data_IF_534829865169
#
_entry.id   IF_534829865169
#
_cell.length_a   1.000
_cell.length_b   1.000
_cell.length_c   1.000
_cell.angle_alpha   90.00
_cell.angle_beta   90.00
_cell.angle_gamma   90.00
#
_symmetry.space_group_name_H-M   'P 1'
#
loop_
_entity.id
_entity.type
_entity.pdbx_description
1 polymer ?
#
# COMPACT_ATOMS: atom_id res chain seq x y z
N UNK A 1 5.31 -0.73 4.32
CA UNK A 1 5.52 -0.48 2.82
C UNK A 1 3.95 0.33 2.38
N UNK A 2 3.80 1.05 1.43
CA UNK A 2 2.67 1.78 1.72
C UNK A 2 2.82 2.31 -0.15
N UNK A 3 2.43 1.72 -1.23
CA UNK A 3 2.32 1.86 -2.53
C UNK A 3 1.30 2.16 -2.96
N UNK A 4 1.16 2.90 -3.97
CA UNK A 4 -0.13 3.68 -5.23
C UNK A 4 0.03 4.34 -6.02
N UNK A 5 -0.55 4.02 -7.26
CA UNK A 5 -0.73 4.77 -8.40
C UNK A 5 -1.51 5.98 -8.32
N UNK A 6 -0.94 6.36 -8.82
CA UNK A 6 -2.04 7.62 -8.80
C UNK A 6 -1.96 9.29 -7.88
N UNK A 7 -0.85 8.65 -6.57
CA UNK A 7 -0.73 9.59 -5.77
C UNK A 7 -0.48 11.04 -6.13
N UNK A 8 -0.12 11.65 -7.48
CA UNK A 8 0.16 12.56 -8.34
C UNK A 8 -0.67 13.53 -8.40
N UNK A 9 -1.89 13.61 -8.50
CA UNK A 9 -3.17 14.05 -8.94
C UNK A 9 -3.65 15.01 -8.53
N UNK A 10 -3.28 15.48 -6.74
CA UNK A 10 -3.62 16.66 -5.93
C UNK A 10 -2.69 16.48 -4.35
N UNK A 11 -1.26 16.65 -5.00
CA UNK A 11 -0.09 16.99 -3.95
C UNK A 11 -0.59 18.32 -3.31
N UNK A 12 -1.31 19.09 -4.17
CA UNK A 12 -1.77 20.52 -3.44
C UNK A 12 -2.73 20.18 -2.48
N UNK A 13 -3.95 19.64 -3.06
CA UNK A 13 -5.19 19.54 -2.54
C UNK A 13 -5.16 18.98 -1.32
N UNK A 14 -4.10 17.96 -0.83
CA UNK A 14 -3.92 16.86 0.00
C UNK A 14 -2.48 17.38 1.08
N UNK A 15 -1.63 18.67 0.59
CA UNK A 15 -0.90 19.10 1.26
C UNK A 15 -1.17 19.40 3.12
N UNK A 16 -2.38 19.72 3.73
CA UNK A 16 -2.68 19.63 4.37
C UNK A 16 -2.97 18.91 5.75
N UNK A 17 -2.58 17.39 4.96
CA UNK A 17 -2.34 16.25 5.39
C UNK A 17 -1.12 15.65 5.89
N UNK A 18 -0.79 15.94 5.06
CA UNK A 18 1.19 15.79 5.25
C UNK A 18 1.65 14.92 3.98
N UNK A 19 2.59 14.96 3.47
CA UNK A 19 2.69 13.60 2.58
C UNK A 19 3.60 12.18 3.45
N UNK A 20 3.09 10.93 2.97
CA UNK A 20 3.32 10.06 3.84
C UNK A 20 4.54 9.68 3.44
N UNK A 21 5.60 9.82 4.73
CA UNK A 21 6.67 9.69 4.34
C UNK A 21 8.02 8.35 3.35
N UNK A 22 6.70 7.36 3.64
CA UNK A 22 6.75 5.79 2.96
C UNK A 22 5.84 5.56 1.81
N UNK A 23 5.17 6.97 0.91
CA UNK A 23 4.46 6.60 -0.14
C UNK A 23 5.29 5.95 -1.06
N UNK A 24 5.20 4.70 -1.96
CA UNK A 24 6.51 4.45 -3.26
C UNK A 24 4.80 4.37 -4.86
N UNK A 25 5.46 4.59 -5.39
CA UNK A 25 4.97 4.60 -7.23
C UNK A 25 4.56 3.13 -7.27
N UNK A 26 5.49 2.04 -7.05
CA UNK A 26 5.98 1.06 -7.16
C UNK A 26 6.51 0.21 -6.04
N UNK A 27 6.67 -0.98 -5.69
CA UNK A 27 6.95 -1.92 -4.93
C UNK A 27 8.33 -2.23 -5.19
N UNK A 28 9.23 -1.59 -4.80
CA UNK A 28 10.93 -2.20 -5.22
C UNK A 28 11.66 -3.29 -4.29
N UNK A 29 12.16 -4.08 -4.65
CA UNK A 29 13.18 -4.78 -3.79
C UNK A 29 12.11 -6.03 -2.25
N UNK A 30 11.22 -6.17 -3.05
CA UNK A 30 10.26 -6.78 -2.33
C UNK A 30 10.67 -8.12 -1.43
N UNK A 31 11.14 -8.82 -2.37
CA UNK A 31 12.30 -10.19 -1.90
C UNK A 31 13.77 -9.88 -2.39
N UNK A 32 14.12 -11.14 -2.11
CA UNK A 32 15.47 -10.99 -2.31
C UNK A 32 15.71 -12.59 -3.34
N UNK A 33 16.72 -12.23 -4.37
CA UNK A 33 16.95 -13.58 -4.96
C UNK A 33 17.97 -14.49 -4.57
N UNK A 34 17.99 -15.57 -4.10
CA UNK A 34 19.13 -16.49 -3.23
C UNK A 34 19.59 -17.32 -4.41
N UNK A 35 21.31 -16.80 -4.83
CA UNK A 35 21.77 -17.91 -5.32
C UNK A 35 22.65 -18.82 -4.47
N UNK A 36 22.59 -19.89 -3.92
CA UNK A 36 22.62 -20.76 -3.61
C UNK A 36 23.74 -21.71 -4.50
N UNK A 37 24.74 -22.16 -3.68
CA UNK A 37 25.94 -23.40 -4.03
C UNK A 37 25.96 -24.04 -2.93
N UNK A 38 26.39 -25.26 -3.34
CA UNK A 38 26.71 -26.35 -2.36
C UNK A 38 28.35 -26.78 -2.47
N UNK A 39 28.47 -25.94 -0.80
CA UNK A 39 29.80 -26.49 -0.39
C UNK A 39 30.51 -28.54 -0.34
N UNK A 40 29.63 -28.51 -0.19
CA UNK A 40 29.68 -30.05 0.27
C UNK A 40 30.69 -31.00 -0.30
N UNK A 41 30.83 -30.66 -2.30
CA UNK A 41 31.96 -31.38 -2.92
C UNK A 41 33.38 -30.36 -2.67
N UNK A 42 33.00 -28.90 -2.53
CA UNK A 42 34.01 -27.94 -2.39
C UNK A 42 34.29 -26.85 -2.09
N UNK A 43 35.05 -26.43 -1.09
CA UNK A 43 35.30 -25.35 -0.36
C UNK A 43 34.99 -24.24 -1.31
N UNK A 44 34.55 -22.84 -0.57
CA UNK A 44 34.92 -21.46 -1.72
C UNK A 44 35.77 -20.71 -0.51
N UNK A 45 36.82 -20.74 -0.84
CA UNK A 45 37.69 -19.93 -0.11
C UNK A 45 37.71 -18.22 -0.13
N UNK A 46 37.07 -17.67 -1.68
CA UNK A 46 37.08 -16.17 -1.44
C UNK A 46 35.82 -16.52 -2.70
N UNK A 47 35.14 -15.00 -2.22
CA UNK A 47 34.51 -14.81 -2.93
C UNK A 47 34.21 -13.20 -3.23
N UNK A 48 34.33 -13.14 -4.82
CA UNK A 48 34.11 -11.04 -5.35
C UNK A 48 33.15 -10.90 -6.17
N UNK A 49 32.52 -9.93 -5.80
CA UNK A 49 31.46 -9.06 -7.16
C UNK A 49 31.98 -8.43 -8.08
N UNK A 50 31.89 -7.92 -8.99
CA UNK A 50 31.75 -6.87 -10.17
C UNK A 50 30.81 -6.37 -11.04
N UNK A 51 30.41 -5.07 -10.63
CA UNK A 51 29.39 -4.64 -11.49
C UNK A 51 29.86 -4.05 -12.40
N UNK A 52 28.84 -4.30 -13.77
CA UNK A 52 29.07 -3.49 -14.98
C UNK A 52 27.88 -3.01 -15.04
N UNK A 53 27.52 -2.39 -16.31
CA UNK A 53 26.50 -1.37 -16.27
C UNK A 53 25.15 -2.61 -16.81
N UNK A 54 25.14 -3.37 -17.65
CA UNK A 54 24.63 -4.39 -17.69
C UNK A 54 24.63 -6.10 -16.96
N UNK A 55 25.86 -6.30 -16.47
CA UNK A 55 25.75 -7.36 -15.46
C UNK A 55 26.12 -6.91 -14.30
N UNK A 56 26.04 -8.07 -13.44
CA UNK A 56 27.00 -8.35 -12.13
C UNK A 56 27.43 -9.56 -12.39
N UNK A 57 28.74 -9.66 -12.50
CA UNK A 57 29.92 -11.16 -11.82
C UNK A 57 30.02 -11.48 -10.85
N UNK A 58 29.95 -12.92 -10.27
CA UNK A 58 30.57 -13.30 -8.86
C UNK A 58 30.84 -14.23 -9.06
N UNK A 59 32.65 -14.10 -8.84
CA UNK A 59 33.70 -14.70 -8.93
C UNK A 59 33.87 -15.61 -7.64
N UNK A 60 33.76 -17.61 -7.75
CA UNK A 60 34.34 -18.27 -7.03
C UNK A 60 35.06 -18.90 -6.98
N UNK A 61 36.24 -18.83 -5.71
CA UNK A 61 37.38 -19.34 -5.78
C UNK A 61 37.81 -21.07 -5.16
N UNK A 62 37.16 -21.81 -5.75
CA UNK A 62 37.18 -22.76 -4.57
C UNK A 62 38.64 -23.56 -4.40
N UNK A 63 38.71 -24.45 -3.27
CA UNK A 63 39.78 -24.95 -2.73
C UNK A 63 40.34 -25.87 -3.39
N UNK A 64 40.19 -26.30 -4.46
CA UNK A 64 40.49 -27.50 -5.06
C UNK A 64 39.27 -27.52 -6.69
N UNK A 65 40.00 -27.56 -7.98
CA UNK A 65 39.45 -28.32 -8.78
C UNK A 65 38.99 -26.89 -9.86
N UNK A 66 37.56 -27.80 -9.93
CA UNK A 66 36.58 -26.83 -10.63
C UNK A 66 35.09 -26.93 -9.60
N UNK A 67 34.56 -26.16 -9.84
CA UNK A 67 33.29 -26.00 -9.55
C UNK A 67 31.97 -26.63 -10.55
N UNK A 68 31.06 -27.68 -10.57
CA UNK A 68 30.13 -28.13 -10.80
C UNK A 68 29.05 -27.20 -11.25
N UNK A 69 28.68 -26.58 -12.27
CA UNK A 69 27.40 -25.81 -12.44
C UNK A 69 26.14 -26.46 -11.76
N UNK A 70 25.81 -28.05 -11.80
CA UNK A 70 24.90 -28.70 -11.04
C UNK A 70 25.06 -28.31 -9.73
N UNK A 71 25.59 -27.82 -8.51
CA UNK A 71 26.12 -27.33 -7.66
C UNK A 71 25.25 -25.86 -7.18
N UNK A 72 24.93 -25.03 -8.31
CA UNK A 72 24.67 -23.86 -7.97
C UNK A 72 22.92 -24.33 -8.22
N UNK A 73 21.88 -23.39 -7.46
CA UNK A 73 20.27 -23.36 -7.48
C UNK A 73 20.24 -21.99 -7.19
N UNK A 74 19.20 -21.41 -7.94
CA UNK A 74 18.20 -20.02 -8.09
C UNK A 74 17.04 -20.50 -7.10
N UNK A 75 17.30 -19.45 -5.91
CA UNK A 75 16.57 -19.65 -4.95
C UNK A 75 15.12 -18.51 -5.06
N UNK A 76 14.01 -18.50 -5.49
CA UNK A 76 13.37 -17.15 -4.59
C UNK A 76 13.29 -17.11 -3.44
N UNK A 77 13.80 -15.98 -2.47
CA UNK A 77 13.72 -15.57 -1.04
C UNK A 77 11.68 -15.54 -0.75
N UNK A 78 11.52 -15.03 0.76
CA UNK A 78 10.91 -15.08 1.04
C UNK A 78 10.36 -13.50 0.54
N UNK A 79 8.84 -13.04 0.59
CA UNK A 79 8.74 -11.76 0.70
C UNK A 79 9.08 -11.28 2.03
N UNK A 80 9.29 -9.68 2.44
CA UNK A 80 9.96 -8.97 3.50
C UNK A 80 8.84 -8.91 4.53
N UNK A 81 7.28 -9.18 3.32
CA UNK A 81 6.07 -8.88 3.31
C UNK A 81 5.39 -10.14 4.39
N UNK A 82 4.67 -10.36 5.47
CA UNK A 82 3.60 -11.37 5.78
C UNK A 82 2.37 -11.06 5.05
N UNK A 83 1.81 -9.52 4.72
CA UNK A 83 0.60 -9.67 4.74
C UNK A 83 0.44 -8.55 3.34
N UNK A 84 -0.77 -8.49 2.92
CA UNK A 84 -0.96 -7.37 1.99
C UNK A 84 -2.28 -6.95 2.57
N UNK A 85 -2.71 -5.40 2.43
CA UNK A 85 -3.78 -4.90 2.99
C UNK A 85 -4.12 -3.67 1.28
N UNK A 86 -4.90 -4.19 1.20
CA UNK A 86 -5.59 -3.53 -0.12
C UNK A 86 -6.72 -2.65 0.48
N UNK A 87 -6.65 -1.14 -0.03
CA UNK A 87 -7.76 -0.60 0.17
C UNK A 87 -8.34 0.35 -0.74
N UNK A 88 -9.61 0.45 -1.07
CA UNK A 88 -10.35 1.13 -2.02
C UNK A 88 -10.19 0.60 -3.60
N UNK A 89 -9.30 -0.43 -3.87
CA UNK A 89 -10.03 -1.09 -4.75
C UNK A 89 -10.84 -2.39 -5.18
N UNK A 90 -11.66 -2.19 -6.26
CA UNK A 90 -12.53 -3.30 -6.44
C UNK A 90 -12.12 -4.95 -6.76
N UNK A 91 -10.72 -4.77 -7.47
CA UNK A 91 -9.86 -5.79 -8.19
C UNK A 91 -8.63 -5.68 -7.80
N UNK A 92 -7.93 -6.68 -8.44
CA UNK A 92 -6.25 -6.46 -8.53
C UNK A 92 -5.50 -5.63 -9.83
N UNK A 93 -6.43 -5.97 -10.79
CA UNK A 93 -6.09 -4.54 -11.54
C UNK A 93 -6.30 -3.14 -11.74
N UNK A 94 -7.00 -2.35 -11.15
CA UNK A 94 -7.33 -1.18 -10.54
C UNK A 94 -6.08 -0.95 -9.53
N UNK A 95 -4.76 -1.34 -9.38
CA UNK A 95 -3.98 -1.47 -8.22
C UNK A 95 -2.37 -0.65 -9.48
N UNK A 96 -2.82 -1.00 -10.65
CA UNK A 96 -2.09 -0.23 -11.78
C UNK A 96 -0.36 -1.19 -11.40
N UNK A 97 0.61 -0.45 -11.64
CA UNK A 97 1.83 -0.65 -11.93
C UNK A 97 2.17 -1.85 -11.01
N UNK A 98 1.61 -1.42 -9.40
CA UNK A 98 1.87 -1.86 -8.16
C UNK A 98 1.37 -3.44 -8.31
N UNK A 99 0.48 -3.84 -8.99
CA UNK A 99 0.48 -5.42 -9.37
C UNK A 99 1.00 -5.71 -10.68
N UNK A 100 0.94 -4.91 -11.80
CA UNK A 100 1.59 -5.06 -12.84
C UNK A 100 3.51 -5.91 -12.57
N UNK A 101 3.82 -5.31 -11.77
CA UNK A 101 5.29 -5.14 -11.28
C UNK A 101 5.27 -6.23 -10.25
N UNK A 102 4.44 -6.79 -9.89
CA UNK A 102 4.43 -7.66 -8.55
C UNK A 102 3.63 -8.46 -8.33
N UNK A 103 2.97 -9.26 -9.39
CA UNK A 103 1.43 -10.04 -9.64
C UNK A 103 1.90 -11.17 -8.29
N UNK A 104 3.05 -12.10 -8.10
CA UNK A 104 3.38 -12.44 -7.29
C UNK A 104 2.88 -12.30 -5.51
N UNK A 105 3.09 -11.24 -5.06
CA UNK A 105 2.53 -10.56 -4.11
C UNK A 105 1.06 -10.87 -3.83
N UNK A 106 0.22 -11.12 -4.59
CA UNK A 106 -1.50 -11.22 -4.68
C UNK A 106 -1.47 -11.99 -4.77
N UNK A 107 -0.43 -13.41 -4.60
CA UNK A 107 -0.71 -14.71 -5.15
C UNK A 107 -0.45 -15.17 -4.23
N UNK A 108 1.02 -15.10 -3.25
CA UNK A 108 1.54 -16.32 -2.22
C UNK A 108 1.28 -15.08 -1.49
N UNK A 109 0.96 -13.79 -1.11
CA UNK A 109 0.09 -13.28 0.22
C UNK A 109 -0.80 -13.29 0.60
N UNK A 110 -0.82 -13.43 2.11
CA UNK A 110 -2.43 -12.83 2.15
C UNK A 110 -2.92 -11.90 2.36
N UNK A 111 -4.27 -11.21 1.61
CA UNK A 111 -4.68 -10.32 1.48
C UNK A 111 -6.07 -9.70 2.31
N UNK A 112 -5.71 -8.73 2.73
CA UNK A 112 -7.28 -8.06 3.64
C UNK A 112 -7.18 -7.08 2.12
N UNK A 113 -8.38 -7.05 2.02
CA UNK A 113 -8.91 -6.39 0.92
C UNK A 113 -9.96 -5.62 1.79
N UNK A 114 -10.32 -4.24 1.56
CA UNK A 114 -11.30 -3.09 2.34
C UNK A 114 -11.71 -2.09 1.64
N UNK A 115 -12.83 -2.38 0.99
CA UNK A 115 -13.34 -1.53 -0.05
C UNK A 115 -15.34 -1.32 0.12
N UNK A 116 -15.27 -0.40 -0.78
CA UNK A 116 -16.61 0.02 -1.03
C UNK A 116 -17.73 -0.16 -1.97
N UNK A 117 -16.76 -0.58 -3.18
CA UNK A 117 -17.24 -0.46 -4.73
C UNK A 117 -17.99 -1.71 -4.96
N UNK A 118 -19.25 -1.57 -5.45
CA UNK A 118 -20.57 -2.40 -5.88
C UNK A 118 -19.92 -3.51 -6.58
N UNK A 119 -18.51 -3.03 -7.31
CA UNK A 119 -18.67 -4.40 -8.66
C UNK A 119 -17.04 -5.34 -7.79
N UNK A 120 -16.85 -5.01 -6.13
CA UNK A 120 -15.22 -5.62 -5.61
C UNK A 120 -16.01 -6.89 -5.96
N UNK A 121 -14.57 -7.50 -6.60
CA UNK A 121 -14.45 -9.01 -7.14
C UNK A 121 -13.98 -9.85 -5.76
N UNK A 122 -14.26 -9.43 -4.44
CA UNK A 122 -13.51 -10.10 -3.04
C UNK A 122 -12.27 -10.67 -3.50
N UNK A 123 -11.25 -10.42 -3.35
CA UNK A 123 -10.34 -11.32 -4.07
C UNK A 123 -9.39 -11.81 -2.63
N UNK A 124 -9.68 -10.54 -2.16
CA UNK A 124 -8.49 -10.79 -0.67
C UNK A 124 -9.49 -12.06 0.49
N UNK A 125 -8.07 -12.96 0.90
CA UNK A 125 -8.89 -13.90 1.58
C UNK A 125 -9.67 -13.69 2.78
N UNK A 126 -9.17 -12.42 3.57
CA UNK A 126 -10.39 -11.60 4.26
C UNK A 126 -10.84 -10.54 3.37
N UNK A 127 -12.27 -10.39 3.35
CA UNK A 127 -12.74 -9.42 2.50
C UNK A 127 -13.74 -8.22 3.34
N UNK A 128 -13.70 -7.09 3.44
CA UNK A 128 -14.16 -5.97 4.64
C UNK A 128 -14.62 -5.17 3.55
N UNK A 129 -15.23 -5.50 2.81
CA UNK A 129 -16.52 -4.65 2.07
C UNK A 129 -18.04 -4.59 2.58
N UNK A 130 -17.99 -3.02 2.35
CA UNK A 130 -19.48 -2.51 2.37
C UNK A 130 -19.95 -1.50 1.55
N UNK A 131 -20.76 -1.89 0.75
CA UNK A 131 -21.18 -1.07 -0.11
C UNK A 131 -22.29 -0.32 0.24
N UNK A 132 -22.65 -0.04 1.28
CA UNK A 132 -23.47 0.81 1.59
C UNK A 132 -22.40 1.72 2.24
N UNK A 133 -21.18 1.89 2.61
CA UNK A 133 -20.75 2.83 3.01
C UNK A 133 -20.61 4.31 2.15
N UNK A 134 -19.97 4.95 2.62
CA UNK A 134 -20.27 6.25 2.49
C UNK A 134 -18.74 6.45 1.12
N UNK A 135 -17.74 5.62 1.76
CA UNK A 135 -16.53 5.84 1.08
C UNK A 135 -15.66 4.59 2.26
N UNK A 136 -14.55 3.99 1.38
CA UNK A 136 -13.60 3.26 2.20
C UNK A 136 -13.15 3.86 3.75
N UNK A 137 -12.77 4.76 3.44
CA UNK A 137 -12.38 5.87 4.58
C UNK A 137 -13.57 5.84 6.27
N UNK A 138 -14.51 6.14 5.74
CA UNK A 138 -15.62 4.74 6.27
C UNK A 138 -15.29 3.85 7.30
N UNK A 139 -15.55 2.69 6.47
CA UNK A 139 -15.37 1.52 7.18
C UNK A 139 -13.58 1.51 7.49
N UNK A 140 -12.94 2.24 7.55
CA UNK A 140 -11.56 1.99 8.08
C UNK A 140 -11.65 2.73 9.35
N UNK A 141 -12.29 3.84 9.53
CA UNK A 141 -12.43 4.53 10.66
C UNK A 141 -13.43 3.89 11.87
N UNK A 142 -14.30 3.02 11.24
CA UNK A 142 -14.89 1.87 12.60
C UNK A 142 -13.51 1.13 13.02
N UNK A 143 -13.32 0.36 11.61
CA UNK A 143 -12.39 -0.57 12.03
C UNK A 143 -11.10 0.08 13.04
N UNK A 144 -10.81 0.88 13.13
CA UNK A 144 -9.53 1.53 13.90
C UNK A 144 -10.12 2.13 15.01
N UNK A 145 -11.63 2.90 15.20
CA UNK A 145 -12.37 3.02 16.43
C UNK A 145 -12.00 2.02 17.04
N UNK A 146 -12.81 0.68 16.87
CA UNK A 146 -13.28 -0.86 17.48
C UNK A 146 -11.98 -1.30 18.19
N UNK A 147 -10.51 -1.22 17.25
CA UNK A 147 -9.52 -1.78 18.02
C UNK A 147 -8.79 -0.56 18.77
N UNK A 148 -8.63 -1.63 19.99
CA UNK A 148 -7.84 -1.24 21.09
C UNK A 148 -6.28 -0.42 21.08
N UNK A 149 -6.08 -0.66 19.92
CA UNK A 149 -4.37 -0.36 19.63
C UNK A 149 -4.05 0.92 19.72
N UNK A 150 -4.77 1.74 19.42
CA UNK A 150 -4.37 3.15 20.08
C UNK A 150 -5.51 4.15 19.97
N UNK A 151 -6.09 5.14 20.48
CA UNK A 151 -6.71 6.33 20.04
C UNK A 151 -6.07 6.77 19.09
N UNK A 152 -7.45 6.86 17.52
CA UNK A 152 -7.21 7.76 16.70
C UNK A 152 -6.28 9.18 16.95
N UNK A 153 -5.38 9.89 16.86
CA UNK A 153 -4.81 11.38 16.89
C UNK A 153 -5.95 11.79 15.98
N UNK A 154 -5.19 13.22 15.91
CA UNK A 154 -5.70 14.13 15.04
C UNK A 154 -5.26 14.23 13.96
N UNK A 155 -4.18 13.58 13.40
CA UNK A 155 -3.88 13.56 11.89
C UNK A 155 -4.80 12.43 11.02
N UNK A 156 -4.83 11.12 11.82
CA UNK A 156 -5.53 10.56 11.19
C UNK A 156 -7.05 10.51 11.10
N UNK A 157 -7.98 11.61 11.76
CA UNK A 157 -8.91 11.52 12.59
C UNK A 157 -9.38 12.67 11.12
N UNK A 158 -8.37 13.61 11.02
CA UNK A 158 -7.89 14.53 9.34
C UNK A 158 -8.12 14.22 8.46
N UNK A 159 -7.68 12.74 8.59
CA UNK A 159 -7.37 11.96 7.39
C UNK A 159 -8.37 11.44 6.31
N UNK A 160 -9.05 10.59 7.49
CA UNK A 160 -10.36 9.84 7.60
C UNK A 160 -11.27 10.70 7.45
N UNK A 161 -11.59 11.81 7.92
CA UNK A 161 -12.63 12.82 7.52
C UNK A 161 -12.64 13.82 6.37
N UNK A 162 -10.82 13.79 6.02
CA UNK A 162 -11.00 14.11 4.39
C UNK A 162 -11.68 13.28 3.63
N UNK A 163 -11.18 11.53 3.46
CA UNK A 163 -11.54 11.28 2.92
C UNK A 163 -13.43 10.75 3.08
N UNK A 164 -13.78 10.97 3.62
CA UNK A 164 -15.40 11.26 4.01
C UNK A 164 -16.01 12.05 3.32
N UNK A 165 -15.66 13.60 3.15
CA UNK A 165 -15.72 14.81 2.70
C UNK A 165 -15.21 14.37 1.12
N UNK A 166 -14.69 14.19 0.75
CA UNK A 166 -14.22 14.24 -0.42
C UNK A 166 -15.30 13.23 -1.18
N UNK A 167 -15.65 11.75 -0.94
CA UNK A 167 -16.38 11.01 -1.70
C UNK A 167 -17.80 10.94 -1.25
N UNK A 168 -18.48 12.02 -0.76
CA UNK A 168 -19.46 12.61 -0.18
C UNK A 168 -19.52 14.11 -1.04
N UNK A 169 -18.62 14.47 -1.17
CA UNK A 169 -18.83 16.12 -1.96
C UNK A 169 -19.11 17.14 -0.82
N UNK A 170 -19.16 17.12 0.20
CA UNK A 170 -18.83 18.10 1.75
C UNK A 170 -20.58 17.58 2.17
N UNK A 171 -21.02 16.26 1.61
CA UNK A 171 -21.80 15.34 2.65
C UNK A 171 -23.24 16.00 1.65
N UNK A 172 -23.45 16.04 0.53
CA UNK A 172 -24.07 16.72 -0.64
C UNK A 172 -24.99 15.42 -1.39
N UNK A 173 -23.69 14.57 -1.48
CA UNK A 173 -23.88 13.19 -2.52
C UNK A 173 -25.36 12.61 -1.78
N UNK A 174 -25.94 11.49 -2.63
CA UNK A 174 -26.81 10.43 -2.35
C UNK A 174 -26.18 9.22 -1.40
N UNK A 175 -25.04 9.13 -1.51
CA UNK A 175 -24.43 7.94 -0.54
C UNK A 175 -24.19 8.92 0.75
N UNK A 176 -24.22 9.92 1.23
CA UNK A 176 -24.53 10.79 2.56
C UNK A 176 -24.91 9.46 3.42
N UNK A 177 -24.87 8.95 4.31
CA UNK A 177 -25.69 8.45 5.18
C UNK A 177 -25.49 8.89 6.82
N UNK A 178 -26.87 8.42 6.92
CA UNK A 178 -26.52 8.80 8.58
C UNK A 178 -25.42 8.62 9.32
N UNK A 179 -24.88 7.17 9.23
CA UNK A 179 -23.87 6.53 9.75
C UNK A 179 -22.50 7.19 8.80
N UNK A 180 -22.02 7.52 8.40
CA UNK A 180 -21.23 8.67 7.74
C UNK A 180 -21.30 9.72 8.63
N UNK A 181 -22.31 10.49 8.64
CA UNK A 181 -22.31 11.79 9.85
C UNK A 181 -22.52 11.50 11.06
N UNK A 182 -22.18 10.32 11.40
CA UNK A 182 -21.88 9.79 12.83
C UNK A 182 -20.14 10.22 12.74
N UNK A 183 -20.17 9.01 12.16
CA UNK A 183 -18.48 9.12 12.32
C UNK A 183 -18.09 9.92 11.99
N UNK A 184 -18.05 11.16 10.89
CA UNK A 184 -17.27 12.14 10.85
C UNK A 184 -18.01 13.36 11.96
N UNK A 185 -18.40 12.97 13.09
CA UNK A 185 -18.75 14.36 14.06
C UNK A 185 -18.04 13.36 14.78
N UNK A 186 -17.77 12.08 15.15
CA UNK A 186 -16.51 11.42 16.10
C UNK A 186 -15.08 11.73 15.74
N UNK A 187 -14.86 12.13 14.67
CA UNK A 187 -14.10 12.41 14.05
C UNK A 187 -13.01 13.68 14.26
N UNK A 188 -14.47 14.79 14.06
CA UNK A 188 -14.15 16.38 14.68
C UNK A 188 -14.12 16.44 16.09
N UNK A 189 -14.91 15.55 16.98
CA UNK A 189 -14.46 15.37 18.30
C UNK A 189 -12.66 14.93 18.77
N UNK A 190 -12.06 14.05 18.08
CA UNK A 190 -10.74 13.71 17.76
C UNK A 190 -9.69 15.00 17.31
N UNK A 191 -10.63 16.49 16.78
CA UNK A 191 -9.64 17.21 16.56
C UNK A 191 -9.52 17.87 15.36
N UNK A 192 -10.22 16.38 14.32
CA UNK A 192 -10.47 16.87 12.87
C UNK A 192 -10.80 18.03 12.58
N UNK A 193 -10.54 19.48 11.61
CA UNK A 193 -11.32 20.44 11.49
C UNK A 193 -11.66 20.49 10.25
N UNK A 194 -13.46 20.30 10.09
CA UNK A 194 -13.64 19.91 8.12
C UNK A 194 -13.47 21.49 7.64
N UNK A 195 -13.77 22.44 8.43
CA UNK A 195 -13.27 23.93 8.14
C UNK A 195 -11.62 23.91 7.40
N UNK A 196 -10.89 23.93 7.57
CA UNK A 196 -10.00 22.74 7.01
C UNK A 196 -9.63 22.16 5.63
N UNK A 197 -10.01 21.29 5.80
CA UNK A 197 -10.35 20.18 4.83
C UNK A 197 -11.02 20.40 3.79
N UNK A 198 -12.36 21.41 3.90
CA UNK A 198 -12.85 21.81 2.62
C UNK A 198 -12.44 23.01 2.17
N UNK A 199 -11.82 23.76 2.99
CA UNK A 199 -10.89 25.01 2.47
C UNK A 199 -9.95 24.16 1.67
N UNK A 200 -8.97 23.15 2.08
CA UNK A 200 -8.07 22.88 0.88
C UNK A 200 -8.56 22.11 -0.34
N UNK A 201 -9.32 21.22 -0.04
CA UNK A 201 -10.47 20.66 -0.93
C UNK A 201 -11.22 21.65 -1.63
N UNK A 202 -11.47 22.11 -2.05
CA UNK A 202 -12.61 22.84 -2.56
C UNK A 202 -12.23 24.38 -3.10
N UNK A 203 -11.36 25.32 -2.29
CA UNK A 203 -11.51 26.64 -2.13
C UNK A 203 -9.86 26.54 -2.72
N UNK A 204 -9.14 26.11 -2.99
CA UNK A 204 -7.84 26.17 -3.68
C UNK A 204 -7.55 26.38 -5.42
N UNK A 205 -8.81 25.93 -5.74
CA UNK A 205 -8.68 26.12 -7.53
C UNK A 205 -8.81 27.40 -7.86
N UNK A 206 -8.20 28.29 -8.24
CA UNK A 206 -8.23 29.41 -8.57
C UNK A 206 -9.52 30.23 -9.56
N UNK A 207 -10.43 30.82 -9.35
CA UNK A 207 -11.29 31.54 -10.12
C UNK A 207 -10.41 31.66 -11.55
N UNK A 208 -11.05 30.73 -12.41
CA UNK A 208 -10.62 31.22 -13.80
C UNK A 208 -11.39 32.17 -14.33
N UNK A 209 -11.48 33.52 -14.27
CA UNK A 209 -11.99 34.63 -14.71
C UNK A 209 -11.74 34.24 -16.70
#
# INVERSE_FOLDING_TARGET
FVAGENITGDKETLAFIGEPENLLPSITGARDFVLSFSTTRNKIMNVRTETGADELRIYLTPENGAIDPRDFSFIPAKFKFDLAIVIGSPDKEHLGKVYEENPDIFYELPIINIDNHSDNELFGQINLVDITASSTAEILAEILEKNTLGSLGEKESESLLAGIISATESFQKKNTTPKALQIASRLMDKGADQQKIIRSLYKTQPLHL
#
